data_IF_653354480289
#
_entry.id   IF_653354480289
#
_cell.length_a   1.000
_cell.length_b   1.000
_cell.length_c   1.000
_cell.angle_alpha   90.00
_cell.angle_beta   90.00
_cell.angle_gamma   90.00
#
_symmetry.space_group_name_H-M   'P 1'
#
loop_
_entity.id
_entity.type
_entity.pdbx_description
1 polymer ?
#
# COMPACT_ATOMS: atom_id res chain seq x y z
N UNK A 1 4.04 25.75 -9.38
CA UNK A 1 3.55 24.56 -10.72
C UNK A 1 4.89 23.71 -10.54
N UNK A 2 4.77 22.59 -9.91
CA UNK A 2 5.96 21.35 -9.87
C UNK A 2 5.15 20.05 -11.08
N UNK A 3 6.39 19.78 -11.83
CA UNK A 3 6.17 18.04 -12.32
C UNK A 3 6.55 16.81 -11.63
N UNK A 4 5.66 16.14 -11.78
CA UNK A 4 5.77 14.67 -11.33
C UNK A 4 5.79 13.80 -11.91
N UNK A 5 6.43 12.88 -11.54
CA UNK A 5 6.09 10.90 -12.19
C UNK A 5 4.47 10.74 -11.99
N UNK A 6 4.33 10.79 -12.82
CA UNK A 6 2.72 10.00 -12.96
C UNK A 6 2.05 8.72 -13.34
N UNK A 7 3.42 7.91 -13.23
CA UNK A 7 3.50 6.21 -13.59
C UNK A 7 2.77 5.39 -12.52
N UNK A 8 2.19 4.21 -12.35
CA UNK A 8 1.77 3.84 -10.97
C UNK A 8 2.84 3.14 -10.17
N UNK A 9 4.00 2.83 -10.91
CA UNK A 9 5.38 2.15 -10.21
C UNK A 9 5.48 2.77 -9.62
N UNK A 10 5.77 4.29 -9.70
CA UNK A 10 6.57 5.21 -8.90
C UNK A 10 5.31 5.34 -7.76
N UNK A 11 4.15 5.56 -7.99
CA UNK A 11 3.17 5.42 -6.55
C UNK A 11 3.44 3.92 -5.50
N UNK A 12 3.66 2.73 -6.31
CA UNK A 12 4.05 1.93 -5.50
C UNK A 12 5.19 1.61 -4.82
N UNK A 13 6.09 2.42 -5.34
CA UNK A 13 7.42 2.47 -4.51
C UNK A 13 6.99 3.66 -3.42
N UNK A 14 6.47 4.53 -3.90
CA UNK A 14 6.58 5.56 -2.36
C UNK A 14 5.86 4.66 -1.52
N UNK A 15 4.76 3.83 -1.92
CA UNK A 15 4.29 2.71 -0.54
C UNK A 15 4.84 1.87 0.05
N UNK A 16 5.65 1.05 -0.86
CA UNK A 16 6.68 0.14 -0.47
C UNK A 16 7.89 1.25 0.83
N UNK A 17 8.23 2.55 0.18
CA UNK A 17 9.21 2.96 1.10
C UNK A 17 8.34 3.13 2.22
N UNK A 18 7.30 3.52 2.35
CA UNK A 18 6.12 4.32 3.63
C UNK A 18 5.78 2.79 4.46
N UNK A 19 5.95 1.85 4.07
CA UNK A 19 5.81 0.44 4.25
C UNK A 19 7.00 0.25 5.23
N UNK A 20 8.36 0.91 5.29
CA UNK A 20 9.15 0.82 5.65
C UNK A 20 9.50 1.33 6.91
N UNK A 21 9.27 0.37 8.38
CA UNK A 21 9.62 1.01 9.52
C UNK A 21 10.70 1.41 10.40
N UNK A 22 11.74 1.30 9.35
CA UNK A 22 12.81 1.69 9.50
C UNK A 22 13.20 3.57 9.36
N UNK A 23 12.25 3.87 8.54
CA UNK A 23 12.23 5.42 8.40
C UNK A 23 11.47 5.85 9.01
N UNK A 24 11.62 7.30 9.58
CA UNK A 24 10.76 8.15 10.39
C UNK A 24 9.99 9.25 9.25
N UNK A 25 8.92 9.61 9.76
CA UNK A 25 7.99 9.90 9.40
C UNK A 25 8.49 11.14 8.33
N UNK A 26 9.77 12.31 9.15
CA UNK A 26 10.15 12.72 7.92
C UNK A 26 10.72 12.23 6.97
N UNK A 27 11.73 11.06 7.13
CA UNK A 27 11.99 10.66 5.75
C UNK A 27 11.44 10.01 4.95
N UNK A 28 9.83 9.48 5.52
CA UNK A 28 8.81 9.23 4.37
C UNK A 28 7.93 10.01 3.76
N UNK A 29 8.44 11.35 4.49
CA UNK A 29 7.34 12.60 3.83
C UNK A 29 8.54 12.80 2.49
N UNK A 30 9.94 12.80 2.92
CA UNK A 30 10.99 13.75 1.85
C UNK A 30 10.78 12.82 0.47
N UNK A 31 11.45 11.30 0.85
CA UNK A 31 11.68 10.35 0.31
C UNK A 31 10.69 10.61 -0.70
N UNK A 32 9.15 10.64 -0.10
CA UNK A 32 7.88 10.69 -1.25
C UNK A 32 7.98 12.04 -2.06
N UNK A 33 8.40 13.29 -1.78
CA UNK A 33 8.78 14.59 -2.53
C UNK A 33 9.45 13.79 -3.93
N UNK A 34 10.91 13.69 -3.21
CA UNK A 34 11.53 12.99 -3.83
C UNK A 34 11.77 11.89 -4.93
N UNK A 35 10.69 10.92 -4.68
CA UNK A 35 10.14 9.81 -5.75
C UNK A 35 9.19 11.04 -6.90
N UNK A 36 8.53 11.67 -6.12
CA UNK A 36 7.39 11.86 -7.00
C UNK A 36 7.62 13.11 -7.75
N UNK A 37 8.18 14.16 -7.41
CA UNK A 37 8.92 15.55 -7.81
C UNK A 37 9.76 15.19 -8.70
N UNK A 38 9.71 15.35 -10.38
CA UNK A 38 10.80 15.41 -11.44
C UNK A 38 11.88 16.31 -11.00
N UNK A 39 11.94 17.37 -10.38
CA UNK A 39 12.95 18.52 -10.33
C UNK A 39 12.80 18.91 -8.88
N UNK A 40 12.72 17.67 -7.48
CA UNK A 40 12.89 17.93 -6.06
C UNK A 40 13.56 18.89 -5.39
N UNK A 41 14.83 18.57 -6.30
CA UNK A 41 15.75 19.88 -5.68
C UNK A 41 15.86 21.37 -5.68
N UNK A 42 14.94 21.86 -6.20
CA UNK A 42 14.27 23.17 -7.16
C UNK A 42 13.01 23.52 -6.14
N UNK A 43 12.63 22.79 -5.34
CA UNK A 43 11.53 22.98 -4.23
C UNK A 43 12.04 23.54 -3.15
N UNK A 44 11.68 25.31 -2.74
CA UNK A 44 11.88 25.51 -1.95
C UNK A 44 11.76 25.37 -0.54
N UNK A 45 12.53 25.19 0.44
CA UNK A 45 11.68 25.23 1.83
C UNK A 45 10.71 25.51 2.30
N UNK A 46 10.22 26.55 1.75
CA UNK A 46 8.93 27.32 2.40
C UNK A 46 7.65 26.23 1.19
N UNK A 47 7.80 25.42 0.03
CA UNK A 47 7.05 24.91 -0.45
C UNK A 47 6.64 23.38 -0.35
N UNK A 48 7.59 22.72 0.77
CA UNK A 48 8.14 21.04 1.28
C UNK A 48 7.03 20.92 1.70
N UNK A 49 6.27 21.65 2.73
CA UNK A 49 4.66 21.39 2.96
C UNK A 49 3.52 21.08 2.50
N UNK A 50 3.72 21.85 1.45
CA UNK A 50 2.77 22.31 0.39
C UNK A 50 2.73 20.71 -0.62
N UNK A 51 4.07 20.69 -1.15
CA UNK A 51 4.62 19.84 -1.71
C UNK A 51 4.09 18.31 -1.29
N UNK A 52 4.07 18.28 -0.01
CA UNK A 52 3.85 16.73 0.68
C UNK A 52 2.65 16.54 0.48
N UNK A 53 1.69 17.74 0.77
CA UNK A 53 -0.16 18.00 0.49
C UNK A 53 -0.85 17.67 -0.40
N UNK A 54 0.17 17.70 -1.47
CA UNK A 54 -0.16 17.94 -3.17
C UNK A 54 0.12 16.68 -3.19
N UNK A 55 1.26 15.90 -2.73
CA UNK A 55 1.78 14.57 -2.80
C UNK A 55 0.74 13.53 -2.60
N UNK A 56 0.40 13.33 -1.38
CA UNK A 56 -0.91 12.66 -0.67
C UNK A 56 -2.10 12.83 -1.40
N UNK A 57 -2.42 14.27 -1.66
CA UNK A 57 -3.77 14.48 -2.32
C UNK A 57 -3.45 13.59 -4.07
N UNK A 58 -2.62 13.54 -4.70
CA UNK A 58 -1.98 12.89 -5.71
C UNK A 58 -2.14 11.40 -5.89
N UNK A 59 -1.76 10.68 -4.54
CA UNK A 59 -1.70 9.15 -3.83
C UNK A 59 -2.68 8.50 -3.68
N UNK A 60 -3.42 9.92 -2.92
CA UNK A 60 -5.09 8.66 -2.37
C UNK A 60 -6.14 9.06 -4.19
N UNK A 61 -5.67 9.46 -5.21
CA UNK A 61 -6.56 9.69 -6.53
C UNK A 61 -7.44 11.31 -6.34
N UNK A 62 -6.55 12.09 -6.18
CA UNK A 62 -7.94 13.51 -5.78
C UNK A 62 -8.50 13.67 -4.74
N UNK A 63 -8.63 12.44 -4.00
CA UNK A 63 -9.58 12.23 -2.78
C UNK A 63 -8.75 13.10 -1.73
N UNK A 64 -9.55 14.06 -0.67
CA UNK A 64 -8.98 14.06 0.58
C UNK A 64 -9.69 13.72 1.60
N UNK A 65 -9.19 12.60 2.52
CA UNK A 65 -10.03 11.85 3.61
C UNK A 65 -9.91 12.74 4.82
N UNK A 66 -11.58 12.59 4.82
CA UNK A 66 -12.55 13.23 5.81
C UNK A 66 -12.29 12.81 7.35
N UNK A 67 -11.91 11.57 6.96
CA UNK A 67 -11.16 11.08 8.62
C UNK A 67 -9.97 10.92 9.20
N UNK A 68 -10.08 11.65 10.82
CA UNK A 68 -8.68 11.76 11.16
C UNK A 68 -8.21 10.42 11.95
N UNK A 69 -8.88 9.35 11.88
CA UNK A 69 -8.66 8.10 12.02
C UNK A 69 -8.10 7.42 11.06
N UNK A 70 -6.80 7.18 11.56
CA UNK A 70 -5.93 5.82 10.17
C UNK A 70 -6.42 4.67 10.41
N UNK A 71 -7.45 4.01 9.41
CA UNK A 71 -7.78 2.61 9.21
C UNK A 71 -6.73 1.59 9.44
N UNK A 72 -6.80 0.52 10.30
CA UNK A 72 -5.77 -0.43 10.16
C UNK A 72 -5.18 -0.80 8.61
N UNK A 73 -4.14 -1.13 7.76
CA UNK A 73 -3.89 -1.01 6.73
C UNK A 73 -4.59 -2.44 6.16
N UNK A 74 -5.21 -2.29 5.36
CA UNK A 74 -5.98 -4.17 4.55
C UNK A 74 -5.27 -4.36 3.52
N UNK A 75 -4.48 -3.36 3.16
CA UNK A 75 -3.37 -3.89 1.54
C UNK A 75 -1.54 -3.48 1.95
N UNK A 76 -1.46 -4.15 1.92
CA UNK A 76 0.26 -4.57 1.54
C UNK A 76 0.89 -4.74 0.27
N UNK A 77 1.04 -3.73 -0.50
CA UNK A 77 1.42 -3.65 -1.59
C UNK A 77 2.34 -4.53 -2.25
N UNK A 78 3.41 -4.86 -1.61
CA UNK A 78 4.56 -5.56 -1.48
C UNK A 78 4.44 -7.53 -1.41
N UNK A 79 3.52 -7.33 -0.21
CA UNK A 79 3.20 -8.67 -0.16
C UNK A 79 1.90 -9.38 -0.49
N UNK A 80 1.09 -8.19 -1.09
CA UNK A 80 -0.24 -8.60 -1.85
C UNK A 80 -0.21 -8.79 -3.23
N UNK A 81 0.96 -8.26 -3.92
CA UNK A 81 1.49 -7.78 -5.58
C UNK A 81 0.93 -9.55 -6.26
N UNK A 82 1.38 -10.48 -5.95
CA UNK A 82 0.83 -12.02 -6.56
C UNK A 82 -0.89 -11.77 -6.40
N UNK A 83 -1.51 -11.65 -6.00
CA UNK A 83 -3.04 -11.42 -5.63
C UNK A 83 -3.80 -9.81 -6.78
N UNK A 84 -3.15 -9.12 -6.45
CA UNK A 84 -3.32 -7.65 -6.63
C UNK A 84 -2.86 -7.42 -8.32
N UNK A 85 -2.10 -8.13 -8.79
CA UNK A 85 -1.65 -7.81 -10.48
C UNK A 85 -2.66 -8.70 -11.18
N UNK A 86 -2.92 -10.13 -10.65
CA UNK A 86 -3.97 -10.74 -11.31
C UNK A 86 -5.30 -10.36 -11.43
N UNK A 87 -5.97 -9.68 -10.18
CA UNK A 87 -7.13 -8.87 -9.84
C UNK A 87 -7.26 -7.81 -11.06
N UNK A 88 -6.26 -7.13 -11.67
CA UNK A 88 -5.68 -5.76 -11.75
C UNK A 88 -6.16 -6.50 -13.27
N UNK A 89 -5.21 -7.32 -14.02
CA UNK A 89 -5.38 -7.50 -15.35
C UNK A 89 -5.96 -8.40 -15.82
N UNK A 90 -7.06 -8.81 -14.54
CA UNK A 90 -8.74 -9.05 -15.26
C UNK A 90 -9.11 -8.77 -15.52
N UNK A 91 -9.31 -7.26 -15.08
CA UNK A 91 -10.46 -6.13 -15.15
C UNK A 91 -9.75 -4.67 -16.69
N UNK A 92 -8.23 -5.05 -16.56
CA UNK A 92 -7.98 -4.74 -17.62
C UNK A 92 -7.46 -5.29 -19.22
N UNK A 93 -8.00 -6.50 -18.62
CA UNK A 93 -8.21 -7.54 -20.09
C UNK A 93 -6.74 -7.66 -20.49
N UNK A 94 -5.91 -7.38 -20.29
CA UNK A 94 -4.23 -7.29 -20.31
C UNK A 94 -3.28 -7.23 -19.17
N UNK A 95 -2.12 -7.53 -19.00
CA UNK A 95 -0.70 -7.60 -18.43
C UNK A 95 -0.47 -5.88 -17.86
N UNK A 96 -0.88 -5.23 -17.06
CA UNK A 96 -0.81 -4.18 -16.72
C UNK A 96 0.89 -3.75 -16.87
N UNK A 97 2.04 -4.78 -16.08
CA UNK A 97 3.09 -4.19 -16.03
C UNK A 97 3.54 -4.37 -17.68
N UNK A 98 3.22 -5.06 -18.58
CA UNK A 98 3.70 -4.81 -19.49
C UNK A 98 3.43 -3.49 -20.64
N UNK A 99 2.60 -2.57 -19.53
CA UNK A 99 2.40 -1.40 -20.49
C UNK A 99 3.59 -0.49 -20.04
N UNK A 100 3.95 0.30 -21.33
CA UNK A 100 4.84 1.16 -20.92
C UNK A 100 4.92 2.36 -19.72
N UNK A 101 3.86 2.94 -19.68
CA UNK A 101 3.03 3.88 -19.18
C UNK A 101 1.77 3.57 -18.64
N UNK A 102 1.50 3.90 -17.20
CA UNK A 102 -0.04 3.77 -16.63
C UNK A 102 -0.08 4.65 -15.85
N UNK A 103 -1.01 6.16 -16.11
CA UNK A 103 -0.88 6.87 -14.95
C UNK A 103 -1.95 6.39 -13.50
N UNK A 104 -1.47 6.58 -12.29
CA UNK A 104 -1.75 6.23 -11.38
C UNK A 104 -3.04 6.32 -10.95
N UNK A 105 -3.90 7.24 -11.46
CA UNK A 105 -5.09 7.39 -11.24
C UNK A 105 -5.83 6.50 -12.11
N UNK A 106 -5.54 5.71 -13.29
CA UNK A 106 -5.83 4.58 -14.25
C UNK A 106 -6.14 3.45 -12.99
N UNK A 107 -4.65 2.96 -12.55
CA UNK A 107 -4.67 1.95 -11.98
C UNK A 107 -5.57 1.96 -10.37
N UNK A 108 -5.93 3.13 -10.08
CA UNK A 108 -7.08 3.47 -8.87
C UNK A 108 -8.45 2.98 -9.64
N UNK A 109 -8.52 3.47 -10.56
CA UNK A 109 -9.87 2.90 -11.16
C UNK A 109 -9.90 1.15 -11.75
N UNK A 110 -8.97 1.04 -12.34
CA UNK A 110 -8.89 -0.41 -12.32
C UNK A 110 -9.58 -1.08 -10.76
N UNK A 111 -8.50 -0.58 -10.04
CA UNK A 111 -8.37 -1.13 -8.38
C UNK A 111 -10.18 -0.92 -8.14
N UNK A 112 -10.34 0.06 -8.72
CA UNK A 112 -11.90 0.18 -7.41
C UNK A 112 -13.38 -0.81 -8.38
N UNK A 113 -13.04 -1.39 -9.52
CA UNK A 113 -13.68 -2.20 -10.68
C UNK A 113 -13.46 -3.93 -10.03
N UNK A 114 -12.45 -3.94 -9.41
CA UNK A 114 -11.97 -5.34 -9.01
C UNK A 114 -13.13 -5.94 -8.36
N UNK A 115 -14.20 -7.24 -9.23
CA UNK A 115 -14.94 -7.50 -8.68
C UNK A 115 -14.57 -8.76 -7.60
N UNK A 116 -15.33 -9.82 -7.58
CA UNK A 116 -15.52 -11.23 -6.99
C UNK A 116 -14.12 -11.87 -7.27
N UNK A 117 -13.14 -12.13 -6.36
CA UNK A 117 -11.92 -13.27 -6.17
C UNK A 117 -11.24 -13.40 -5.36
N UNK A 118 -9.94 -13.82 -5.62
CA UNK A 118 -9.15 -14.10 -4.45
C UNK A 118 -8.79 -12.97 -3.38
N UNK A 119 -8.33 -11.97 -4.16
CA UNK A 119 -7.72 -10.84 -4.30
C UNK A 119 -9.14 -10.12 -2.95
N UNK A 120 -10.54 -10.08 -3.61
CA UNK A 120 -12.09 -9.55 -2.48
C UNK A 120 -11.98 -10.59 -1.40
N UNK A 121 -11.62 -11.92 -1.34
CA UNK A 121 -12.10 -12.45 -0.11
C UNK A 121 -11.08 -12.17 0.99
N UNK A 122 -9.47 -12.40 0.45
CA UNK A 122 -8.43 -11.84 1.44
C UNK A 122 -8.62 -10.32 2.07
N UNK A 123 -8.97 -9.61 1.32
CA UNK A 123 -9.48 -8.11 1.73
C UNK A 123 -10.31 -8.08 2.41
N UNK A 124 -11.96 -9.32 1.96
CA UNK A 124 -13.00 -8.97 2.77
C UNK A 124 -12.42 -9.46 4.36
N UNK A 125 -12.21 -10.50 4.48
CA UNK A 125 -11.76 -11.41 6.06
C UNK A 125 -10.74 -10.64 6.85
N UNK A 126 -9.43 -9.65 6.21
CA UNK A 126 -8.75 -8.38 6.49
C UNK A 126 -9.93 -7.64 7.43
N UNK A 127 -10.64 -7.28 6.73
CA UNK A 127 -11.94 -6.00 7.04
C UNK A 127 -12.40 -6.71 8.42
N UNK A 128 -12.80 -7.86 8.15
CA UNK A 128 -13.71 -8.43 9.21
C UNK A 128 -12.72 -8.36 10.65
N UNK A 129 -11.78 -9.08 9.92
CA UNK A 129 -10.83 -9.15 11.60
C UNK A 129 -10.27 -8.12 12.23
N UNK A 130 -10.08 -6.64 10.96
CA UNK A 130 -9.60 -5.54 11.80
C UNK A 130 -11.28 -4.81 12.48
N UNK A 131 -11.86 -5.40 11.90
CA UNK A 131 -12.63 -4.72 12.82
C UNK A 131 -14.23 -5.58 13.96
N UNK A 132 -13.59 -6.58 13.85
CA UNK A 132 -13.44 -7.58 15.08
C UNK A 132 -15.29 -7.95 14.85
N UNK A 133 -15.42 -8.06 13.41
CA UNK A 133 -16.05 -8.70 13.22
C UNK A 133 -16.38 -10.06 12.92
N UNK A 134 -17.29 -11.01 13.01
CA UNK A 134 -17.15 -12.82 12.89
C UNK A 134 -17.59 -12.83 11.29
N UNK A 135 -16.47 -13.92 11.18
CA UNK A 135 -16.23 -14.89 10.10
C UNK A 135 -17.28 -16.19 9.56
N UNK A 136 -17.69 -16.09 8.41
CA UNK A 136 -18.72 -17.29 8.42
C UNK A 136 -18.14 -18.33 8.43
N UNK A 137 -18.40 -19.38 8.58
CA UNK A 137 -17.89 -20.60 8.53
C UNK A 137 -16.71 -20.95 7.44
N UNK A 138 -17.21 -20.86 5.55
CA UNK A 138 -16.01 -20.52 5.22
C UNK A 138 -15.12 -19.58 5.31
N UNK A 139 -15.44 -18.62 5.36
CA UNK A 139 -14.11 -17.74 5.32
C UNK A 139 -13.59 -17.92 6.55
N UNK A 140 -13.88 -18.69 7.92
CA UNK A 140 -12.51 -19.08 9.00
C UNK A 140 -12.07 -20.79 8.35
N UNK A 141 -12.59 -21.30 7.55
CA UNK A 141 -11.75 -22.80 6.67
C UNK A 141 -10.40 -21.68 6.08
N UNK A 142 -11.40 -21.07 5.43
CA UNK A 142 -10.52 -19.97 4.03
C UNK A 142 -9.06 -19.75 4.92
N UNK A 143 -9.68 -18.85 6.14
CA UNK A 143 -8.34 -18.08 6.83
C UNK A 143 -7.70 -19.37 7.43
N UNK A 144 -8.18 -19.95 8.04
CA UNK A 144 -7.11 -21.19 8.45
C UNK A 144 -6.28 -21.55 7.41
N UNK A 145 -6.64 -21.59 5.95
CA UNK A 145 -5.80 -22.73 5.14
C UNK A 145 -4.74 -21.86 4.48
N UNK A 146 -4.88 -20.41 4.84
CA UNK A 146 -4.39 -19.36 3.92
C UNK A 146 -4.12 -17.96 5.00
N UNK A 147 -3.76 -18.35 6.49
CA UNK A 147 -3.14 -17.73 7.06
C UNK A 147 -2.14 -16.75 6.67
N UNK A 148 -1.31 -17.09 6.08
CA UNK A 148 0.04 -16.51 5.69
C UNK A 148 -0.10 -15.36 4.41
N UNK A 149 -1.26 -15.83 3.58
CA UNK A 149 -1.50 -15.03 2.80
C UNK A 149 -2.43 -13.65 3.19
N UNK A 150 -3.26 -14.18 3.95
CA UNK A 150 -4.21 -13.46 4.79
C UNK A 150 -3.45 -11.88 5.73
N UNK A 151 -3.00 -12.43 6.65
CA UNK A 151 -2.28 -11.48 7.57
C UNK A 151 -1.02 -10.55 7.26
N UNK A 152 -1.42 -9.80 7.74
CA UNK A 152 -0.16 -8.43 7.22
C UNK A 152 0.71 -8.92 7.75
N UNK A 153 1.87 -8.93 7.23
CA UNK A 153 3.05 -8.81 7.54
C UNK A 153 4.02 -7.88 8.12
N UNK A 154 3.91 -7.63 9.64
CA UNK A 154 4.99 -6.45 9.71
C UNK A 154 5.87 -6.25 9.91
N UNK A 155 6.88 -5.49 8.95
CA UNK A 155 8.16 -5.33 9.05
C UNK A 155 8.69 -4.81 10.73
N UNK A 156 9.07 -6.28 11.04
CA UNK A 156 9.64 -6.04 12.93
C UNK A 156 11.37 -4.87 12.43
N UNK A 157 11.45 -4.39 13.36
CA UNK A 157 12.98 -3.35 13.50
C UNK A 157 13.72 -4.83 13.76
N UNK A 158 15.30 -3.95 13.58
CA UNK A 158 15.84 -4.92 14.06
C UNK A 158 15.95 -4.98 15.48
N UNK A 159 15.85 -4.14 16.29
CA UNK A 159 15.48 -4.37 17.37
C UNK A 159 14.42 -5.61 18.33
N UNK A 160 13.54 -5.38 17.60
CA UNK A 160 12.07 -5.93 17.88
C UNK A 160 12.45 -7.83 17.00
N UNK A 161 13.18 -7.43 15.83
CA UNK A 161 13.76 -9.12 15.50
C UNK A 161 14.40 -9.75 16.63
N UNK A 162 15.70 -8.90 16.79
CA UNK A 162 16.58 -9.47 17.79
C UNK A 162 15.93 -9.74 19.13
N UNK A 163 15.36 -8.99 19.80
CA UNK A 163 14.19 -9.56 20.95
C UNK A 163 12.99 -10.84 20.29
N UNK A 164 13.00 -11.23 19.10
CA UNK A 164 11.87 -12.25 18.52
C UNK A 164 12.74 -13.38 18.58
N UNK A 165 14.15 -13.48 18.28
CA UNK A 165 14.81 -14.32 17.87
C UNK A 165 15.63 -14.96 19.51
N UNK A 166 15.93 -13.75 20.43
CA UNK A 166 16.17 -14.06 21.87
C UNK A 166 15.09 -15.19 22.25
N UNK A 167 13.36 -14.73 22.13
CA UNK A 167 12.84 -15.38 22.61
C UNK A 167 12.52 -16.65 22.25
N UNK A 168 12.63 -16.80 21.08
CA UNK A 168 12.26 -18.31 20.32
C UNK A 168 13.61 -19.45 20.48
N UNK A 169 14.88 -18.89 21.29
CA UNK A 169 15.98 -19.45 21.02
C UNK A 169 15.76 -19.76 22.59
N UNK A 170 15.23 -19.54 23.47
CA UNK A 170 14.91 -19.85 25.03
C UNK A 170 13.56 -21.00 25.12
N UNK A 171 12.69 -21.01 23.81
CA UNK A 171 11.72 -22.19 23.62
C UNK A 171 12.35 -23.38 23.30
#
# INVERSE_FOLDING_TARGET
IYSIYSDYRVALLIFSMCNDDTLNDKAKTYGCIQLLYKHHDQIPNSDLYEAAEQAKWFLDGGDMPKSKRQPKPLINWDQDEGIIFPALNKVAGKEIREIDYMHWWTVLGLFNEIGEGLYSNVINIRYKLAHNKKLSKGEQDFYRNNKELIDIKVKLTAEEQDELDFINNLL
#
